data_IF_783100959842
#
_entry.id   IF_783100959842
#
_cell.length_a   1.000
_cell.length_b   1.000
_cell.length_c   1.000
_cell.angle_alpha   90.00
_cell.angle_beta   90.00
_cell.angle_gamma   90.00
#
_symmetry.space_group_name_H-M   'P 1'
#
loop_
_entity.id
_entity.type
_entity.pdbx_description
1 polymer ?
#
# COMPACT_ATOMS: atom_id res chain seq x y z
N UNK A 1 -2.23 18.81 25.56
CA UNK A 1 -3.32 19.12 24.73
C UNK A 1 -2.30 19.82 23.71
N UNK A 2 -0.90 18.42 23.15
CA UNK A 2 0.00 19.51 22.23
C UNK A 2 -0.03 18.25 20.82
N UNK A 3 -0.86 17.38 20.63
CA UNK A 3 -0.48 16.52 19.52
C UNK A 3 -1.48 16.95 18.66
N UNK A 4 -2.50 17.47 18.92
CA UNK A 4 -4.07 17.78 18.03
C UNK A 4 -2.96 18.88 17.21
N UNK A 5 -2.42 20.12 17.35
CA UNK A 5 -1.58 20.93 16.79
C UNK A 5 -1.01 20.97 15.85
N UNK A 6 -0.07 19.89 16.75
CA UNK A 6 1.08 19.74 15.45
C UNK A 6 0.25 19.01 14.39
N UNK A 7 -0.78 17.78 14.30
CA UNK A 7 -1.22 17.34 13.46
C UNK A 7 -2.17 18.52 12.60
N UNK A 8 -3.11 19.20 13.28
CA UNK A 8 -3.91 20.03 12.59
C UNK A 8 -2.75 21.58 11.96
N UNK A 9 -1.64 21.78 11.89
CA UNK A 9 -0.48 22.58 11.42
C UNK A 9 -0.17 21.60 9.83
N UNK A 10 0.48 20.12 10.02
CA UNK A 10 0.25 19.93 9.19
C UNK A 10 -0.85 19.36 8.09
N UNK A 11 -1.95 19.44 8.34
CA UNK A 11 -2.47 19.20 7.59
C UNK A 11 -3.03 20.39 6.40
N UNK A 12 -2.90 21.72 7.10
CA UNK A 12 -2.79 22.96 6.90
C UNK A 12 -1.69 22.92 6.00
N UNK A 13 -0.38 22.43 5.63
CA UNK A 13 0.72 22.03 4.81
C UNK A 13 0.09 21.28 3.51
N UNK A 14 -0.52 20.55 3.83
CA UNK A 14 -0.90 19.71 2.40
C UNK A 14 -1.97 20.14 1.44
N UNK A 15 -2.69 21.29 2.45
CA UNK A 15 -3.78 22.14 1.80
C UNK A 15 -3.13 23.42 1.38
N UNK A 16 -1.94 23.39 1.47
CA UNK A 16 -1.10 24.99 1.35
C UNK A 16 -1.13 25.14 -0.36
N UNK A 17 -1.76 26.86 -0.97
CA UNK A 17 -1.80 27.18 -2.10
C UNK A 17 -0.75 26.88 -2.92
N UNK A 18 0.24 26.93 -2.43
CA UNK A 18 1.77 26.81 -2.77
C UNK A 18 1.99 25.03 -3.15
N UNK A 19 2.67 25.03 -4.02
CA UNK A 19 2.55 23.27 -4.75
C UNK A 19 3.67 22.87 -4.07
N UNK A 20 5.01 23.73 -4.07
CA UNK A 20 5.94 23.33 -3.15
C UNK A 20 5.51 22.65 -1.88
N UNK A 21 5.10 23.46 -0.94
CA UNK A 21 4.84 23.31 0.53
C UNK A 21 3.88 22.01 0.38
N UNK A 22 2.97 22.26 -0.55
CA UNK A 22 2.33 20.64 -0.66
C UNK A 22 3.13 19.90 -0.99
N UNK A 23 3.85 19.48 -2.10
CA UNK A 23 4.78 18.48 -2.38
C UNK A 23 5.81 18.12 -0.97
N UNK A 24 6.20 19.17 -0.17
CA UNK A 24 7.17 18.40 0.84
C UNK A 24 6.12 17.50 1.86
N UNK A 25 5.29 18.57 2.01
CA UNK A 25 3.56 17.79 3.04
C UNK A 25 3.59 16.50 2.45
N UNK A 26 3.55 16.00 1.22
CA UNK A 26 3.12 14.78 0.44
C UNK A 26 4.37 13.84 0.63
N UNK A 27 5.66 14.06 0.28
CA UNK A 27 6.84 13.61 0.44
C UNK A 27 7.05 12.89 2.67
N UNK A 28 6.64 14.15 3.24
CA UNK A 28 6.80 13.80 4.61
C UNK A 28 5.53 12.92 4.84
N UNK A 29 4.25 12.74 4.63
CA UNK A 29 3.27 12.21 4.76
C UNK A 29 4.07 10.39 4.12
N UNK A 30 4.60 10.43 2.94
CA UNK A 30 4.55 9.36 2.54
C UNK A 30 5.70 7.98 3.41
N UNK A 31 6.69 9.18 3.84
CA UNK A 31 7.97 8.65 4.79
C UNK A 31 7.03 8.28 5.95
N UNK A 32 6.45 8.99 6.88
CA UNK A 32 5.62 8.71 8.01
C UNK A 32 4.98 7.27 7.74
N UNK A 33 4.29 7.25 6.69
CA UNK A 33 3.48 6.29 6.63
C UNK A 33 4.32 4.66 6.71
N UNK A 34 5.53 4.75 6.23
CA UNK A 34 6.82 3.78 6.08
C UNK A 34 7.34 2.92 7.05
N UNK A 35 6.74 4.05 7.84
CA UNK A 35 7.32 3.87 9.39
C UNK A 35 6.71 3.23 10.12
N UNK A 36 7.08 2.17 11.31
CA UNK A 36 6.56 1.16 12.18
C UNK A 36 4.95 2.10 13.08
N UNK A 37 4.74 2.99 12.91
CA UNK A 37 3.98 4.04 13.95
C UNK A 37 2.68 3.52 13.72
N UNK A 38 1.65 3.07 14.03
CA UNK A 38 0.36 2.60 14.03
C UNK A 38 -0.74 4.35 14.17
N UNK A 39 -1.23 4.78 13.02
CA UNK A 39 -2.38 5.75 13.41
C UNK A 39 -3.61 5.56 13.39
N UNK A 40 -4.34 6.44 14.42
CA UNK A 40 -5.50 6.11 14.71
C UNK A 40 -6.23 6.58 13.79
N UNK A 41 -7.63 5.85 13.24
CA UNK A 41 -8.29 5.76 12.22
C UNK A 41 -9.01 7.68 11.87
N UNK A 42 -9.09 8.29 12.93
CA UNK A 42 -9.23 9.78 13.25
C UNK A 42 -8.50 10.33 12.35
N UNK A 43 -7.32 10.26 12.96
CA UNK A 43 -6.07 10.90 12.67
C UNK A 43 -5.76 10.92 10.63
N UNK A 44 -6.31 9.30 10.62
CA UNK A 44 -6.03 8.96 8.73
C UNK A 44 -7.20 9.74 8.11
N UNK A 45 -8.25 9.67 8.51
CA UNK A 45 -9.52 10.51 7.94
C UNK A 45 -9.08 12.24 7.92
N UNK A 46 -8.39 12.88 8.84
CA UNK A 46 -7.87 14.49 9.01
C UNK A 46 -6.79 14.30 7.18
N UNK A 47 -6.14 13.01 7.50
CA UNK A 47 -5.22 13.05 6.34
C UNK A 47 -5.66 13.22 5.22
N UNK A 48 -6.26 12.04 4.94
CA UNK A 48 -7.35 12.19 3.76
C UNK A 48 -8.04 13.33 3.35
N UNK A 49 -8.67 14.40 4.00
CA UNK A 49 -9.18 15.38 3.93
C UNK A 49 -8.43 16.27 3.53
N UNK A 50 -7.32 16.56 4.07
CA UNK A 50 -5.95 17.48 3.73
C UNK A 50 -5.72 16.52 2.15
N UNK A 51 -5.31 15.80 1.73
CA UNK A 51 -4.92 15.17 0.49
C UNK A 51 -5.69 15.10 -0.18
N UNK A 52 -7.17 15.35 -0.29
CA UNK A 52 -8.66 15.33 -0.73
C UNK A 52 -8.05 17.03 -1.56
N UNK A 53 -7.76 18.15 -0.62
CA UNK A 53 -8.13 19.26 -1.22
C UNK A 53 -6.60 19.33 -1.90
N UNK A 54 -5.45 18.74 -1.57
CA UNK A 54 -4.09 18.66 -1.95
C UNK A 54 -4.26 18.88 -3.45
N UNK A 55 -5.22 17.56 -3.82
CA UNK A 55 -5.46 16.87 -5.15
C UNK A 55 -6.28 18.32 -5.41
N UNK A 56 -7.19 18.72 -5.09
CA UNK A 56 -8.09 19.85 -5.37
C UNK A 56 -7.03 21.16 -6.01
N UNK A 57 -6.53 21.51 -5.46
CA UNK A 57 -5.58 22.50 -6.07
C UNK A 57 -4.31 22.21 -7.29
N UNK A 58 -4.58 20.79 -7.33
CA UNK A 58 -3.91 20.53 -8.38
C UNK A 58 -4.05 20.57 -9.81
N UNK A 59 -4.05 21.42 -10.45
CA UNK A 59 -5.05 22.01 -11.79
C UNK A 59 -4.05 21.18 -13.43
N UNK A 60 -2.56 21.60 -13.37
CA UNK A 60 -1.98 20.92 -14.51
C UNK A 60 -2.19 19.37 -14.52
N UNK A 61 -2.48 19.01 -15.63
CA UNK A 61 -2.59 17.49 -16.00
C UNK A 61 -1.42 16.55 -15.28
N UNK A 62 -0.23 17.08 -16.01
CA UNK A 62 1.04 16.07 -15.69
C UNK A 62 1.30 16.15 -14.24
N UNK A 63 0.63 17.90 -13.30
CA UNK A 63 0.74 17.37 -11.99
C UNK A 63 -0.48 16.63 -11.27
N UNK A 64 -1.51 16.22 -11.87
CA UNK A 64 -2.37 15.77 -11.27
C UNK A 64 -1.98 14.08 -11.47
N UNK A 65 -1.46 13.65 -12.89
CA UNK A 65 -1.35 11.84 -13.01
C UNK A 65 -0.26 11.46 -12.14
N UNK A 66 0.55 12.69 -11.99
CA UNK A 66 1.79 12.62 -11.25
C UNK A 66 1.62 11.98 -9.33
N UNK A 67 0.34 13.30 -9.18
CA UNK A 67 -0.11 13.36 -7.74
C UNK A 67 -0.64 11.72 -7.52
N UNK A 68 -1.67 11.50 -8.44
CA UNK A 68 -2.09 10.56 -8.38
C UNK A 68 -1.81 9.21 -8.17
N UNK A 69 -0.52 8.91 -9.12
CA UNK A 69 0.14 8.03 -8.44
C UNK A 69 1.22 7.96 -7.81
N UNK A 70 1.25 9.17 -7.05
CA UNK A 70 2.46 8.70 -5.94
C UNK A 70 1.11 8.86 -4.47
N UNK A 71 0.24 9.23 -4.24
CA UNK A 71 -0.73 8.66 -3.29
C UNK A 71 -1.36 7.54 -3.77
N UNK A 72 -1.27 6.88 -4.88
CA UNK A 72 -1.73 5.49 -5.10
C UNK A 72 -0.67 4.82 -4.07
N UNK A 73 0.74 5.08 -4.45
CA UNK A 73 2.25 4.57 -4.42
C UNK A 73 2.20 4.54 -2.76
N UNK A 74 1.39 5.22 -1.99
CA UNK A 74 1.28 5.39 -0.54
C UNK A 74 0.92 3.90 0.04
N UNK A 75 0.12 3.59 -0.31
CA UNK A 75 -1.01 1.79 -0.41
C UNK A 75 0.42 0.80 0.16
N UNK A 76 1.47 1.24 -1.06
CA UNK A 76 2.46 0.22 -1.01
C UNK A 76 3.33 0.42 0.24
N UNK A 77 3.51 1.83 0.78
CA UNK A 77 4.33 2.14 1.55
C UNK A 77 3.89 1.83 3.26
N UNK A 78 2.21 2.16 2.87
CA UNK A 78 2.13 1.75 4.38
C UNK A 78 2.00 0.29 5.06
N UNK A 79 2.45 0.23 6.15
CA UNK A 79 2.59 -0.92 6.67
C UNK A 79 1.41 -1.61 8.11
N UNK A 80 1.33 -2.65 8.06
CA UNK A 80 0.26 -3.21 8.88
C UNK A 80 -0.98 -2.64 8.89
N UNK A 81 -1.55 -2.13 10.25
CA UNK A 81 -3.15 -1.99 9.96
C UNK A 81 -3.13 -0.51 9.46
N UNK A 82 -2.47 0.13 9.17
CA UNK A 82 -2.33 1.61 8.48
C UNK A 82 -2.43 1.11 7.01
N UNK A 83 -2.27 0.30 6.61
CA UNK A 83 -2.69 0.14 4.91
C UNK A 83 -4.72 -0.28 4.79
N UNK A 84 -4.57 -0.95 5.83
CA UNK A 84 -6.08 -1.07 5.42
C UNK A 84 -7.19 0.49 6.17
N UNK A 85 -6.45 0.60 7.46
CA UNK A 85 -6.97 2.47 7.60
C UNK A 85 -6.91 3.35 6.66
N UNK A 86 -5.83 3.57 5.75
CA UNK A 86 -5.63 4.43 4.75
C UNK A 86 -6.66 4.45 3.09
N UNK A 87 -6.66 3.08 2.74
CA UNK A 87 -8.05 2.32 2.09
C UNK A 87 -8.83 3.15 2.84
N UNK A 88 -9.47 2.64 4.29
CA UNK A 88 -10.77 2.74 4.71
C UNK A 88 -11.12 4.51 4.50
N UNK A 89 -10.34 5.21 5.04
CA UNK A 89 -10.56 6.90 5.24
C UNK A 89 -10.39 7.25 3.67
N UNK A 90 -9.85 6.81 2.56
CA UNK A 90 -10.02 7.29 1.29
C UNK A 90 -11.55 6.97 0.80
N UNK A 91 -12.06 5.96 1.04
CA UNK A 91 -13.04 5.51 0.40
C UNK A 91 -14.39 6.71 1.46
N UNK A 92 -14.05 6.51 2.41
CA UNK A 92 -14.89 7.68 3.20
C UNK A 92 -15.00 9.07 2.75
N UNK A 93 -13.81 9.25 2.64
CA UNK A 93 -13.38 10.79 2.21
C UNK A 93 -13.88 10.80 1.20
N UNK A 94 -13.96 9.98 -0.10
CA UNK A 94 -14.28 10.21 -1.39
C UNK A 94 -16.11 10.06 -0.85
N UNK A 95 -16.44 9.33 -0.61
CA UNK A 95 -18.04 9.28 -0.74
C UNK A 95 -18.32 10.58 -0.09
N UNK A 96 -18.04 11.11 1.19
CA UNK A 96 -18.40 12.22 1.53
C UNK A 96 -18.25 13.62 1.20
N UNK A 97 -16.84 13.36 0.05
CA UNK A 97 -17.04 14.90 -0.46
C UNK A 97 -16.99 14.81 -2.15
N UNK A 98 -17.81 13.63 -2.14
CA UNK A 98 -18.03 13.32 -4.10
C UNK A 98 -19.10 14.71 -4.65
N UNK A 99 -20.18 14.68 -3.65
CA UNK A 99 -21.50 15.51 -4.12
C UNK A 99 -20.92 17.32 -4.48
N UNK A 100 -19.40 17.58 -3.99
CA UNK A 100 -18.93 18.83 -3.82
C UNK A 100 -18.17 19.32 -4.54
N UNK A 101 -17.87 17.94 -5.84
CA UNK A 101 -17.28 17.93 -6.98
C UNK A 101 -17.81 18.50 -7.94
N UNK A 102 -17.21 19.40 -8.90
CA UNK A 102 -17.81 20.63 -9.89
C UNK A 102 -17.26 19.06 -10.84
N UNK A 103 -17.94 19.41 -11.82
CA UNK A 103 -17.92 18.84 -13.37
C UNK A 103 -16.69 18.82 -13.66
N UNK A 104 -15.62 19.63 -13.71
CA UNK A 104 -14.55 19.69 -14.11
C UNK A 104 -13.52 19.13 -13.13
N UNK A 105 -13.84 18.66 -11.86
CA UNK A 105 -12.57 17.88 -11.03
C UNK A 105 -12.92 16.65 -11.25
N UNK A 106 -14.36 15.88 -11.55
CA UNK A 106 -14.54 14.53 -11.45
C UNK A 106 -13.55 13.46 -12.20
N UNK A 107 -13.22 14.42 -13.41
CA UNK A 107 -12.16 13.22 -14.32
C UNK A 107 -10.81 13.31 -13.41
N UNK A 108 -10.46 14.08 -12.75
CA UNK A 108 -8.86 13.90 -12.29
C UNK A 108 -9.39 12.84 -10.71
N UNK A 109 -10.58 13.19 -9.86
CA UNK A 109 -10.74 12.26 -8.96
C UNK A 109 -11.28 10.65 -9.69
N UNK A 110 -11.51 10.43 -10.73
CA UNK A 110 -11.63 9.50 -10.87
C UNK A 110 -10.79 8.56 -11.44
N UNK A 111 -9.12 9.64 -12.12
CA UNK A 111 -8.45 8.89 -11.85
C UNK A 111 -7.27 8.78 -10.77
N UNK A 112 -7.74 9.58 -9.71
CA UNK A 112 -6.88 8.99 -8.54
C UNK A 112 -7.29 7.74 -8.01
N UNK A 113 -8.85 7.47 -8.14
CA UNK A 113 -10.00 6.48 -7.94
C UNK A 113 -9.52 5.65 -8.46
N UNK A 114 -9.14 5.19 -9.67
CA UNK A 114 -8.34 4.25 -10.79
C UNK A 114 -6.84 3.96 -10.35
N UNK A 115 -5.73 5.05 -9.82
CA UNK A 115 -4.52 4.62 -9.15
C UNK A 115 -4.75 3.91 -7.65
N UNK A 116 -6.09 4.50 -6.43
CA UNK A 116 -6.08 3.82 -5.31
C UNK A 116 -6.35 2.43 -5.85
N UNK A 117 -7.39 2.01 -6.83
CA UNK A 117 -7.59 0.60 -6.70
C UNK A 117 -6.34 -0.48 -7.37
N UNK A 118 -5.95 0.42 -8.54
CA UNK A 118 -4.50 -0.42 -9.09
C UNK A 118 -3.24 -0.70 -8.09
N UNK A 119 -3.23 0.32 -7.14
CA UNK A 119 -2.33 -0.28 -6.22
C UNK A 119 -2.83 -0.90 -4.59
N UNK A 120 -3.75 -0.84 -4.01
CA UNK A 120 -4.53 -1.89 -3.53
C UNK A 120 -4.46 -3.14 -4.01
N UNK A 121 -4.80 -3.56 -5.53
CA UNK A 121 -4.73 -4.55 -6.07
C UNK A 121 -3.19 -5.04 -6.24
N UNK A 122 -2.25 -4.22 -6.15
CA UNK A 122 -0.72 -4.61 -6.23
C UNK A 122 -1.04 -5.01 -4.76
N UNK A 123 -1.00 -4.28 -4.01
CA UNK A 123 -0.65 -4.39 -2.01
C UNK A 123 -1.56 -5.96 -2.13
N UNK A 124 -1.97 -6.25 -2.64
CA UNK A 124 -3.18 -7.72 -2.47
C UNK A 124 -2.20 -8.66 -2.81
N UNK A 125 -1.57 -8.50 -4.40
CA UNK A 125 -0.98 -9.30 -4.68
C UNK A 125 0.60 -10.29 -4.34
N UNK A 126 1.03 -9.04 -3.71
CA UNK A 126 2.86 -9.54 -2.84
C UNK A 126 2.07 -9.76 -1.60
N UNK A 127 1.05 -9.73 -0.73
CA UNK A 127 0.24 -10.29 -0.04
C UNK A 127 0.18 -11.85 -0.17
N UNK A 128 -0.04 -11.96 -1.34
CA UNK A 128 -0.36 -13.64 -1.79
C UNK A 128 0.74 -14.14 -2.27
N UNK A 129 1.59 -13.58 -3.18
CA UNK A 129 3.14 -14.21 -3.15
C UNK A 129 4.05 -14.24 -2.02
N UNK A 130 3.77 -13.66 -1.18
CA UNK A 130 4.40 -13.82 0.38
C UNK A 130 4.14 -15.17 1.18
N UNK A 131 2.46 -15.49 0.93
CA UNK A 131 1.82 -16.42 1.44
C UNK A 131 2.36 -17.71 0.65
N UNK A 132 2.45 -17.80 -0.61
CA UNK A 132 3.09 -18.95 -1.70
C UNK A 132 4.20 -19.12 -0.93
N UNK A 133 5.50 -18.28 -1.18
CA UNK A 133 6.77 -18.19 -0.58
C UNK A 133 7.04 -19.08 0.05
N UNK A 134 6.51 -19.54 1.17
CA UNK A 134 6.91 -20.79 2.36
C UNK A 134 7.36 -21.91 1.67
N UNK A 135 8.00 -21.97 0.52
CA UNK A 135 8.49 -23.18 -0.09
C UNK A 135 10.09 -23.37 0.34
N UNK A 136 10.56 -21.90 0.44
CA UNK A 136 12.10 -21.82 0.45
C UNK A 136 12.18 -22.39 2.26
N UNK A 137 11.73 -22.44 3.06
CA UNK A 137 12.22 -23.10 4.84
C UNK A 137 12.24 -24.35 4.58
N UNK A 138 12.57 -24.97 3.19
CA UNK A 138 12.86 -25.94 3.07
C UNK A 138 14.79 -26.73 3.05
N UNK A 139 15.38 -25.52 2.59
CA UNK A 139 16.52 -26.45 2.47
C UNK A 139 17.49 -26.93 3.70
N UNK A 140 17.10 -26.87 4.97
CA UNK A 140 17.43 -26.73 5.94
C UNK A 140 17.22 -28.75 6.36
N UNK A 141 16.91 -29.45 5.65
CA UNK A 141 16.74 -30.81 6.18
C UNK A 141 18.00 -31.34 5.01
N UNK A 142 18.79 -30.51 4.52
CA UNK A 142 20.45 -31.30 4.27
C UNK A 142 21.36 -31.61 5.24
N UNK A 143 20.80 -31.52 6.76
CA UNK A 143 21.60 -32.19 7.78
C UNK A 143 20.63 -33.37 8.75
N UNK A 144 19.96 -34.23 7.77
CA UNK A 144 19.59 -35.91 8.40
C UNK A 144 20.82 -36.05 8.41
N UNK A 145 21.47 -36.43 9.78
CA UNK A 145 22.93 -37.95 9.28
C UNK A 145 22.19 -38.96 8.67
N UNK A 146 22.55 -39.19 7.70
CA UNK A 146 22.55 -40.60 7.33
C UNK A 146 22.63 -41.92 7.99
N UNK A 147 21.69 -42.12 9.11
CA UNK A 147 21.93 -43.72 10.11
C UNK A 147 22.21 -44.90 8.52
N UNK A 148 23.65 -44.93 8.75
CA UNK A 148 23.97 -46.20 8.06
C UNK A 148 23.27 -47.68 8.98
N UNK A 149 22.42 -48.09 8.20
CA UNK A 149 22.94 -49.40 9.09
C UNK A 149 22.11 -50.02 7.37
N UNK A 150 22.66 -51.48 7.17
CA UNK A 150 23.33 -52.26 6.20
C UNK A 150 21.96 -53.25 6.56
N UNK A 151 21.03 -53.10 5.92
CA UNK A 151 20.57 -54.73 5.41
C UNK A 151 19.21 -54.30 4.30
N UNK A 152 19.94 -54.80 3.14
CA UNK A 152 18.85 -54.99 1.59
C UNK A 152 17.34 -55.75 1.17
N UNK A 153 17.09 -54.43 0.36
CA UNK A 153 16.14 -55.57 -0.59
C UNK A 153 16.30 -55.10 -1.99
N UNK A 154 16.53 -55.92 -3.04
CA UNK A 154 16.59 -55.11 -3.95
C UNK A 154 15.40 -55.05 -4.92
N UNK A 155 14.26 -55.53 -4.44
CA UNK A 155 13.12 -55.44 -5.57
C UNK A 155 12.38 -54.21 -5.30
N UNK A 156 12.42 -52.91 -5.04
CA UNK A 156 11.82 -52.18 -4.89
C UNK A 156 11.95 -51.08 -6.42
N UNK A 157 13.34 -50.96 -6.77
CA UNK A 157 13.80 -49.67 -7.83
C UNK A 157 12.80 -49.76 -9.43
N UNK A 158 11.85 -50.20 -9.35
CA UNK A 158 11.23 -50.51 -10.43
C UNK A 158 9.98 -49.43 -10.50
N UNK A 159 9.77 -48.78 -10.02
CA UNK A 159 8.00 -47.63 -10.80
C UNK A 159 8.80 -46.11 -10.14
N UNK A 160 7.95 -45.68 -11.31
CA UNK A 160 7.82 -44.30 -11.51
C UNK A 160 8.65 -43.01 -11.27
N UNK A 161 9.49 -42.88 -12.81
CA UNK A 161 9.69 -41.74 -13.37
C UNK A 161 7.87 -41.01 -13.58
N UNK A 162 8.65 -40.02 -13.12
CA UNK A 162 6.93 -39.14 -14.26
C UNK A 162 7.36 -37.75 -13.50
N UNK A 163 8.14 -36.90 -14.62
CA UNK A 163 8.04 -35.91 -14.64
C UNK A 163 6.76 -34.91 -14.90
N UNK A 164 6.33 -33.98 -14.27
CA UNK A 164 5.35 -33.10 -13.82
C UNK A 164 5.64 -31.82 -14.68
N UNK A 165 5.46 -31.85 -15.27
CA UNK A 165 5.58 -30.38 -16.67
C UNK A 165 3.87 -29.82 -16.67
N UNK A 166 4.25 -28.51 -16.20
CA UNK A 166 3.11 -27.80 -15.61
C UNK A 166 2.46 -26.99 -14.58
#
# INVERSE_FOLDING_TARGET
MDLTEKEVAFGKKLAHVDKEVRDQAVGKLSVFLSQDTELEYMEMLRQWKALFYCFWLSDKPLVQQELAWNLGNMILACKGVNRGRFLQAFWETICREWSALDKHRIDKYLLLLRRVVFFSLKSLEQSFVGRGACWRVCSDLRHVPAASDESADPAQRAHAGGECVY
#
